data_IF_012194197738
#
_entry.id   IF_012194197738
#
_cell.length_a   1.000
_cell.length_b   1.000
_cell.length_c   1.000
_cell.angle_alpha   90.00
_cell.angle_beta   90.00
_cell.angle_gamma   90.00
#
_symmetry.space_group_name_H-M   'P 1'
#
loop_
_entity.id
_entity.type
_entity.pdbx_description
1 polymer ?
#
# COMPACT_ATOMS: atom_id res chain seq x y z
N UNK A 1 -9.12 4.37 -32.42
CA UNK A 1 -9.09 4.02 -30.88
C UNK A 1 -8.07 4.53 -30.05
N UNK A 2 -8.71 5.52 -29.06
CA UNK A 2 -7.65 6.72 -28.33
C UNK A 2 -7.64 5.43 -26.49
N UNK A 3 -6.75 4.83 -26.60
CA UNK A 3 -6.16 4.64 -25.37
C UNK A 3 -5.23 5.53 -24.64
N UNK A 4 -5.82 4.83 -23.25
CA UNK A 4 -4.85 5.77 -22.08
C UNK A 4 -3.59 6.27 -22.10
N UNK A 5 -3.60 7.69 -22.55
CA UNK A 5 -2.07 8.16 -22.66
C UNK A 5 -1.30 8.40 -21.79
N UNK A 6 0.35 8.15 -21.66
CA UNK A 6 0.91 8.51 -20.15
C UNK A 6 0.61 10.04 -19.85
N UNK A 7 0.29 11.04 -20.94
CA UNK A 7 -0.08 12.15 -20.36
C UNK A 7 -1.36 12.55 -19.68
N UNK A 8 -2.68 11.98 -20.18
CA UNK A 8 -3.74 11.38 -19.35
C UNK A 8 -3.18 11.10 -18.05
N UNK A 9 -2.97 9.40 -18.27
CA UNK A 9 -3.16 8.63 -16.58
C UNK A 9 -2.23 10.08 -15.99
N UNK A 10 -0.99 10.38 -15.87
CA UNK A 10 -0.67 11.47 -14.84
C UNK A 10 -1.58 12.45 -14.51
N UNK A 11 -2.59 13.00 -15.59
CA UNK A 11 -3.40 14.24 -15.14
C UNK A 11 -4.49 13.72 -13.96
N UNK A 12 -4.89 12.35 -14.55
CA UNK A 12 -5.66 12.07 -13.59
C UNK A 12 -5.32 11.08 -12.40
N UNK A 13 -3.98 10.65 -12.73
CA UNK A 13 -3.17 10.43 -11.09
C UNK A 13 -3.13 11.62 -10.30
N UNK A 14 -3.04 12.60 -10.66
CA UNK A 14 -2.52 14.29 -9.93
C UNK A 14 -4.28 14.17 -9.11
N UNK A 15 -4.97 14.06 -9.85
CA UNK A 15 -6.39 14.63 -9.13
C UNK A 15 -7.00 13.57 -8.16
N UNK A 16 -6.81 12.57 -8.55
CA UNK A 16 -7.05 11.38 -7.58
C UNK A 16 -6.16 11.25 -6.37
N UNK A 17 -5.27 11.23 -6.19
CA UNK A 17 -3.82 11.58 -5.66
C UNK A 17 -4.30 12.43 -4.75
N UNK A 18 -5.21 13.76 -5.08
CA UNK A 18 -5.52 14.56 -4.15
C UNK A 18 -6.79 14.55 -2.99
N UNK A 19 -7.46 13.72 -3.91
CA UNK A 19 -8.71 13.49 -3.55
C UNK A 19 -8.57 12.27 -2.08
N UNK A 20 -7.77 11.74 -2.62
CA UNK A 20 -7.41 10.29 -1.70
C UNK A 20 -6.46 11.08 0.07
N UNK A 21 -7.98 10.17 1.09
CA UNK A 21 -7.70 10.69 2.20
C UNK A 21 -6.27 9.73 2.26
N UNK A 22 -5.13 9.62 2.35
CA UNK A 22 -4.17 9.52 2.91
C UNK A 22 -3.57 9.47 3.98
N UNK A 23 -2.93 9.32 5.13
CA UNK A 23 -2.30 9.40 6.45
C UNK A 23 -1.00 10.41 6.26
N UNK A 24 -0.08 9.58 4.50
CA UNK A 24 1.06 10.47 5.01
C UNK A 24 1.07 10.46 2.75
N UNK A 25 1.94 11.29 2.89
CA UNK A 25 2.44 11.92 1.37
C UNK A 25 3.28 10.54 0.20
N UNK A 26 3.46 9.56 1.06
CA UNK A 26 4.35 8.51 0.51
C UNK A 26 3.61 6.83 0.94
N UNK A 27 2.50 6.44 1.49
CA UNK A 27 2.04 5.50 1.91
C UNK A 27 1.03 4.43 0.93
N UNK A 28 0.69 5.26 -0.45
CA UNK A 28 -0.27 4.75 -1.46
C UNK A 28 1.31 4.06 -1.99
N UNK A 29 2.39 4.58 -2.39
CA UNK A 29 3.59 3.72 -3.26
C UNK A 29 3.60 2.38 -2.43
N UNK A 30 3.89 2.13 -1.10
CA UNK A 30 4.10 0.95 -0.29
C UNK A 30 2.72 0.05 -0.54
N UNK A 31 1.62 0.55 -1.76
CA UNK A 31 0.46 -0.54 -1.40
C UNK A 31 -0.33 -0.54 -2.98
N UNK A 32 0.07 0.09 -3.82
CA UNK A 32 0.20 0.43 -5.72
C UNK A 32 1.36 0.00 -6.23
N UNK A 33 2.36 0.83 -5.59
CA UNK A 33 3.91 0.75 -6.49
C UNK A 33 4.63 -0.66 -7.08
N UNK A 34 4.92 -0.49 -7.93
CA UNK A 34 5.69 -1.99 -8.88
C UNK A 34 7.12 -1.78 -8.36
N UNK A 35 7.48 -0.95 -7.14
CA UNK A 35 9.11 -0.68 -6.95
C UNK A 35 9.60 0.10 -8.12
N UNK A 36 9.05 0.92 -9.33
CA UNK A 36 9.58 2.16 -9.48
C UNK A 36 9.60 3.56 -9.46
N UNK A 37 8.17 3.61 -8.57
CA UNK A 37 7.55 5.10 -8.64
C UNK A 37 8.36 5.62 -7.27
N UNK A 38 8.22 6.79 -7.00
CA UNK A 38 8.90 7.36 -6.52
C UNK A 38 7.82 8.42 -5.00
N UNK A 39 6.29 8.03 -5.62
CA UNK A 39 6.03 8.55 -4.75
C UNK A 39 4.26 8.37 -5.44
N UNK A 40 3.48 8.92 -3.98
CA UNK A 40 1.68 8.02 -4.65
C UNK A 40 1.61 8.68 -6.25
N UNK A 41 1.52 9.81 -6.43
CA UNK A 41 1.14 9.78 -7.84
C UNK A 41 1.40 9.72 -8.74
N UNK A 42 2.84 8.65 -8.81
CA UNK A 42 3.40 7.84 -9.28
C UNK A 42 2.87 6.74 -9.53
N UNK A 43 2.81 6.20 -8.25
CA UNK A 43 1.97 4.73 -8.32
C UNK A 43 1.05 4.49 -8.65
N UNK A 44 0.01 5.69 -7.97
CA UNK A 44 -1.21 5.95 -9.16
C UNK A 44 -1.38 6.06 -10.70
N UNK A 45 -0.68 6.61 -11.05
CA UNK A 45 -0.29 6.13 -12.74
C UNK A 45 0.11 5.29 -13.15
N UNK A 46 0.92 4.71 -12.66
CA UNK A 46 1.05 2.90 -12.90
C UNK A 46 0.26 2.13 -12.74
N UNK A 47 -0.61 2.25 -11.84
CA UNK A 47 -1.51 1.12 -11.36
C UNK A 47 -2.94 1.84 -12.56
N UNK A 48 -3.23 3.01 -12.96
CA UNK A 48 -4.21 3.58 -13.92
C UNK A 48 -4.03 2.90 -15.15
N UNK A 49 -2.57 2.80 -15.70
CA UNK A 49 -1.85 2.35 -16.77
C UNK A 49 -2.02 0.79 -16.53
N UNK A 50 -2.00 0.18 -15.65
CA UNK A 50 -1.85 -1.27 -15.74
C UNK A 50 -3.74 -1.73 -15.82
N UNK A 51 -4.30 -0.99 -15.32
CA UNK A 51 -5.75 -1.48 -15.66
C UNK A 51 -6.80 -1.39 -16.45
N UNK A 52 -6.44 0.65 -16.81
CA UNK A 52 -7.21 1.16 -18.06
C UNK A 52 -6.30 1.53 -19.33
N UNK A 53 -5.17 0.71 -19.60
CA UNK A 53 -4.34 0.82 -20.87
C UNK A 53 -5.42 0.13 -22.22
N UNK A 54 -6.49 -0.49 -22.12
CA UNK A 54 -7.52 -0.80 -22.84
C UNK A 54 -8.23 -0.62 -22.84
N UNK A 55 -9.09 0.68 -22.20
CA UNK A 55 -10.19 1.47 -22.05
C UNK A 55 -10.29 2.59 -23.12
N UNK A 56 -11.52 2.39 -24.21
CA UNK A 56 -11.86 3.74 -25.00
C UNK A 56 -12.20 4.73 -24.12
N UNK A 57 -11.09 5.70 -24.51
CA UNK A 57 -11.52 7.31 -23.91
C UNK A 57 -12.20 7.79 -24.77
N UNK A 58 -13.91 7.07 -24.96
CA UNK A 58 -14.86 7.98 -25.26
C UNK A 58 -15.67 9.25 -24.79
N UNK A 59 -14.97 9.01 -23.20
CA UNK A 59 -15.61 9.90 -21.91
C UNK A 59 -14.56 9.89 -20.80
N UNK A 60 -13.88 11.00 -21.17
CA UNK A 60 -12.69 11.41 -20.35
C UNK A 60 -13.67 11.92 -18.80
N UNK A 61 -14.30 12.34 -18.97
CA UNK A 61 -15.24 13.06 -17.51
C UNK A 61 -16.09 11.94 -16.76
N UNK A 62 -15.88 10.93 -17.16
CA UNK A 62 -16.82 9.73 -16.55
C UNK A 62 -15.58 8.64 -16.24
N UNK A 63 -14.45 8.95 -17.03
CA UNK A 63 -13.59 7.82 -16.40
C UNK A 63 -12.64 8.71 -15.20
N UNK A 64 -12.51 9.47 -14.90
CA UNK A 64 -12.21 10.11 -13.57
C UNK A 64 -12.93 9.82 -12.03
N UNK A 65 -14.23 9.67 -12.55
CA UNK A 65 -15.27 9.14 -11.14
C UNK A 65 -14.78 7.42 -11.41
N UNK A 66 -14.91 7.17 -12.34
CA UNK A 66 -15.22 5.86 -12.59
C UNK A 66 -13.46 4.83 -12.13
N UNK A 67 -12.53 5.47 -12.34
CA UNK A 67 -11.26 5.50 -12.41
C UNK A 67 -11.03 5.71 -10.57
N UNK A 68 -11.53 6.91 -10.27
CA UNK A 68 -11.44 6.84 -8.47
C UNK A 68 -12.07 5.78 -8.06
N UNK A 69 -13.37 5.82 -7.88
CA UNK A 69 -14.11 4.56 -7.26
C UNK A 69 -13.44 3.26 -7.53
N UNK A 70 -12.84 3.00 -8.69
CA UNK A 70 -12.48 1.44 -8.65
C UNK A 70 -10.91 1.59 -7.96
N UNK A 71 -10.06 2.61 -7.81
CA UNK A 71 -9.05 2.57 -6.41
C UNK A 71 -9.37 2.50 -5.49
N UNK A 72 -10.75 3.39 -5.01
CA UNK A 72 -11.31 2.91 -3.70
C UNK A 72 -11.38 1.69 -3.55
N UNK A 73 -12.41 0.82 -4.22
CA UNK A 73 -12.46 -0.46 -3.89
C UNK A 73 -11.90 -1.12 -4.12
N UNK A 74 -10.84 -1.08 -4.64
CA UNK A 74 -9.84 -1.86 -4.92
C UNK A 74 -8.91 -2.04 -3.04
N UNK A 75 -8.71 -0.42 -2.67
CA UNK A 75 -7.83 -0.32 -1.33
C UNK A 75 -9.33 -0.81 -0.59
N UNK A 76 -10.41 -0.52 -0.68
CA UNK A 76 -11.44 -1.44 0.54
C UNK A 76 -11.13 -2.88 0.38
N UNK A 77 -10.94 -3.54 -0.72
CA UNK A 77 -10.70 -5.16 -0.95
C UNK A 77 -9.82 -5.44 0.06
N UNK A 78 -8.81 -5.02 -0.52
CA UNK A 78 -7.03 -5.20 -0.03
C UNK A 78 -7.58 -5.05 2.20
N UNK A 79 -7.78 -3.76 2.08
CA UNK A 79 -8.52 -3.46 3.76
C UNK A 79 -8.81 -4.72 4.35
N UNK A 80 -9.58 -4.99 3.55
CA UNK A 80 -10.85 -6.43 3.71
C UNK A 80 -9.93 -7.31 4.18
N UNK A 81 -9.11 -7.77 3.11
CA UNK A 81 -8.03 -8.97 3.01
C UNK A 81 -7.16 -9.09 4.70
N UNK A 82 -6.77 -7.96 4.42
CA UNK A 82 -5.89 -7.33 5.84
C UNK A 82 -6.49 -7.83 7.29
N UNK A 83 -7.90 -6.72 7.41
CA UNK A 83 -8.87 -7.71 8.01
C UNK A 83 -9.39 -9.18 8.19
N UNK A 84 -9.26 -9.61 7.63
CA UNK A 84 -9.54 -11.35 7.49
C UNK A 84 -8.27 -11.91 8.13
N UNK A 85 -7.04 -11.44 7.90
CA UNK A 85 -5.80 -12.06 8.64
C UNK A 85 -5.56 -13.14 7.86
N UNK A 86 -5.77 -13.77 6.65
CA UNK A 86 -5.72 -14.62 6.25
C UNK A 86 -3.94 -14.36 5.28
N UNK A 87 -2.84 -14.90 5.82
CA UNK A 87 -1.63 -14.62 5.08
C UNK A 87 -1.30 -15.04 3.46
N UNK A 88 -1.50 -13.98 2.43
CA UNK A 88 -0.99 -13.63 1.15
C UNK A 88 0.57 -14.05 1.50
N UNK A 89 1.12 -15.58 1.21
CA UNK A 89 3.05 -15.27 0.92
C UNK A 89 3.06 -14.58 -0.18
N UNK A 90 4.13 -14.08 -0.76
CA UNK A 90 4.50 -13.75 -2.17
C UNK A 90 5.28 -15.30 -2.13
N UNK A 91 4.80 -15.59 -3.68
CA UNK A 91 5.92 -16.90 -4.17
C UNK A 91 7.09 -16.06 -4.20
N UNK A 92 8.14 -16.90 -3.66
CA UNK A 92 9.61 -16.65 -3.64
C UNK A 92 10.06 -16.99 -5.27
N UNK A 93 10.63 -16.40 -6.07
CA UNK A 93 11.38 -16.69 -7.58
C UNK A 93 12.31 -16.81 -6.93
N UNK A 94 12.97 -17.92 -6.91
CA UNK A 94 14.40 -18.81 -6.65
C UNK A 94 15.35 -18.00 -7.08
N UNK A 95 15.75 -17.20 -7.69
CA UNK A 95 16.41 -16.85 -8.72
C UNK A 95 17.24 -14.89 -8.50
N UNK A 96 15.89 -14.33 -7.23
CA UNK A 96 16.36 -12.69 -7.68
C UNK A 96 17.46 -12.32 -6.43
N UNK A 97 18.20 -12.02 -6.36
CA UNK A 97 18.91 -11.47 -5.54
C UNK A 97 18.68 -10.96 -4.30
N UNK A 98 18.98 -11.05 -3.23
CA UNK A 98 18.11 -9.99 -1.91
C UNK A 98 18.49 -8.59 -1.92
N UNK A 99 18.04 -7.48 -2.06
CA UNK A 99 18.40 -6.03 -1.36
C UNK A 99 17.87 -6.01 -0.22
N UNK A 100 18.60 -5.62 0.56
CA UNK A 100 18.34 -4.78 2.11
C UNK A 100 17.55 -3.40 1.39
N UNK A 101 16.32 -3.17 2.20
CA UNK A 101 15.39 -2.46 1.73
C UNK A 101 16.22 -1.28 2.78
N UNK A 102 16.16 -0.19 2.17
CA UNK A 102 16.60 1.18 2.92
C UNK A 102 15.60 1.81 3.92
N UNK A 103 16.25 2.09 4.68
CA UNK A 103 15.32 3.23 6.07
C UNK A 103 13.60 3.70 5.53
N UNK A 104 13.95 4.48 4.35
CA UNK A 104 13.19 5.04 3.89
C UNK A 104 11.81 4.04 3.52
N UNK A 105 12.40 3.03 2.54
CA UNK A 105 11.82 2.06 2.11
C UNK A 105 10.69 1.44 3.50
N UNK A 106 11.05 0.80 4.69
CA UNK A 106 11.13 0.86 5.85
C UNK A 106 9.77 1.14 6.33
N UNK A 107 9.83 2.56 6.20
CA UNK A 107 9.27 3.48 6.85
C UNK A 107 7.95 4.02 5.82
N UNK A 108 8.17 3.62 4.82
CA UNK A 108 7.01 3.38 3.80
C UNK A 108 6.34 2.55 3.92
N UNK A 109 6.76 1.29 3.99
CA UNK A 109 6.23 -0.10 4.17
C UNK A 109 5.50 -0.23 5.90
N UNK A 110 6.08 0.86 6.41
CA UNK A 110 5.35 0.87 7.46
C UNK A 110 3.92 1.65 7.85
N UNK A 111 3.98 2.78 7.09
CA UNK A 111 2.94 3.84 6.55
C UNK A 111 1.88 3.12 6.18
N UNK A 112 2.20 2.64 4.71
CA UNK A 112 1.16 1.50 4.67
C UNK A 112 0.88 0.51 4.91
N UNK A 113 1.26 -0.33 5.88
CA UNK A 113 0.88 -1.18 6.63
C UNK A 113 -0.27 -0.13 7.25
N UNK A 114 0.28 0.55 8.60
CA UNK A 114 -0.45 1.66 9.05
C UNK A 114 -1.87 1.90 8.62
N UNK A 115 -2.05 2.59 7.37
CA UNK A 115 -3.08 2.62 6.41
C UNK A 115 -3.73 1.92 6.45
N UNK A 116 -3.38 0.25 6.16
CA UNK A 116 -4.34 -1.13 5.58
C UNK A 116 -5.05 -1.25 6.66
N UNK A 117 -3.88 -1.55 8.32
CA UNK A 117 -4.76 -1.77 9.02
C UNK A 117 -5.84 -0.49 10.22
N UNK A 118 -5.33 0.63 9.73
CA UNK A 118 -6.40 1.35 10.36
C UNK A 118 -7.95 1.75 9.52
N UNK A 119 -8.10 1.20 8.15
CA UNK A 119 -9.38 1.31 7.75
C UNK A 119 -9.96 2.43 8.10
N UNK A 120 -11.40 2.06 8.20
CA UNK A 120 -12.07 3.16 8.65
C UNK A 120 -11.69 3.35 10.25
N UNK A 121 -11.34 2.71 10.97
CA UNK A 121 -11.11 2.68 12.32
C UNK A 121 -10.25 4.14 12.98
N UNK A 122 -10.17 4.07 14.18
CA UNK A 122 -9.82 5.27 15.25
C UNK A 122 -8.00 5.30 15.56
N UNK A 123 -7.39 6.18 14.91
CA UNK A 123 -5.84 6.26 15.43
C UNK A 123 -5.55 5.84 16.19
N UNK A 124 -6.19 6.29 17.53
CA UNK A 124 -5.70 6.16 19.08
C UNK A 124 -6.31 4.57 19.42
N UNK A 125 -6.93 4.28 18.75
CA UNK A 125 -7.06 2.76 18.74
C UNK A 125 -6.30 2.08 18.27
N UNK A 126 -5.71 2.12 16.79
CA UNK A 126 -4.69 1.44 16.32
C UNK A 126 -3.20 1.52 17.07
N UNK A 127 -3.04 3.24 17.14
CA UNK A 127 -1.60 3.03 18.56
C UNK A 127 -1.70 2.20 19.29
N UNK A 128 -3.03 2.39 20.20
CA UNK A 128 -3.00 1.49 21.67
C UNK A 128 -2.85 0.13 21.04
N UNK A 129 -2.62 -0.73 19.92
CA UNK A 129 -2.79 -1.97 19.49
C UNK A 129 -1.40 -2.33 19.40
N UNK A 130 -0.79 -1.00 18.29
CA UNK A 130 0.79 -0.84 18.50
C UNK A 130 1.67 -1.16 19.67
N UNK A 131 0.66 -0.14 20.75
CA UNK A 131 1.79 -0.13 21.90
C UNK A 131 1.73 -1.78 22.31
N UNK A 132 0.86 -2.10 22.54
CA UNK A 132 0.40 -3.38 22.99
C UNK A 132 1.08 -4.69 22.74
N UNK A 133 0.92 -4.73 21.04
CA UNK A 133 1.38 -6.15 20.39
C UNK A 133 3.43 -5.86 20.02
N UNK A 134 3.34 -4.62 19.80
CA UNK A 134 4.93 -4.38 19.44
C UNK A 134 6.38 -3.78 20.70
N UNK A 135 7.25 -4.59 20.83
CA UNK A 135 8.02 -3.86 21.44
C UNK A 135 8.95 -3.16 20.98
N UNK A 136 9.12 -1.91 21.19
CA UNK A 136 9.82 -0.63 20.30
C UNK A 136 9.93 0.61 21.53
N UNK A 137 10.48 1.76 21.47
CA UNK A 137 10.59 3.25 21.40
C UNK A 137 10.01 3.57 20.14
N UNK A 138 9.67 4.58 20.45
CA UNK A 138 8.55 5.53 19.45
C UNK A 138 7.69 5.35 19.05
N UNK A 139 6.71 6.32 18.24
CA UNK A 139 5.61 6.20 17.96
C UNK A 139 4.88 5.08 17.36
N UNK A 140 4.06 4.98 17.25
CA UNK A 140 3.23 3.53 16.16
C UNK A 140 4.25 2.98 14.65
N UNK A 141 4.48 4.47 14.08
CA UNK A 141 4.85 3.82 12.87
C UNK A 141 6.15 3.77 13.05
N UNK A 142 7.26 4.13 14.05
CA UNK A 142 8.90 3.58 14.20
C UNK A 142 8.70 2.27 14.92
N UNK A 143 7.58 2.01 15.79
CA UNK A 143 7.72 0.34 16.29
C UNK A 143 7.03 -0.65 14.93
N UNK A 144 6.34 0.01 14.25
CA UNK A 144 5.80 -1.30 12.49
C UNK A 144 7.39 -0.98 11.70
N UNK A 145 7.92 0.16 11.84
CA UNK A 145 8.85 0.04 10.93
C UNK A 145 10.08 -0.96 11.39
N UNK A 146 10.35 -0.77 12.88
CA UNK A 146 11.43 -1.69 13.53
C UNK A 146 10.35 -3.04 13.37
N UNK A 147 9.97 -3.08 13.97
CA UNK A 147 9.01 -4.77 13.37
C UNK A 147 9.13 -5.32 12.15
N UNK A 148 8.62 -4.60 11.00
CA UNK A 148 8.80 -4.66 9.98
C UNK A 148 10.37 -5.07 9.23
N UNK A 149 11.90 -4.68 9.82
CA UNK A 149 12.97 -4.78 9.66
C UNK A 149 13.71 -5.84 9.92
N UNK A 150 12.99 -6.65 11.04
CA UNK A 150 13.26 -8.04 11.33
C UNK A 150 12.49 -9.05 10.50
N UNK A 151 11.12 -8.81 10.15
CA UNK A 151 10.81 -9.85 9.27
C UNK A 151 11.44 -9.52 7.74
N UNK A 152 11.77 -8.49 7.23
CA UNK A 152 12.47 -8.59 5.87
C UNK A 152 13.60 -9.30 5.56
N UNK A 153 13.74 -10.25 6.25
CA UNK A 153 14.91 -11.57 5.61
C UNK A 153 14.68 -12.25 4.89
N UNK A 154 13.23 -12.55 4.57
CA UNK A 154 12.43 -14.00 4.01
C UNK A 154 12.00 -12.77 2.46
N UNK A 155 12.32 -11.56 2.37
CA UNK A 155 11.37 -10.64 1.60
C UNK A 155 12.17 -10.37 0.29
N UNK A 156 12.03 -10.67 -0.98
CA UNK A 156 12.82 -10.89 -1.84
C UNK A 156 12.35 -9.12 -3.37
N UNK A 157 11.55 -8.80 -2.91
CA UNK A 157 11.10 -8.02 -3.78
C UNK A 157 10.40 -6.86 -2.97
N UNK A 158 9.48 -5.75 -4.31
CA UNK A 158 9.90 -4.36 -3.85
C UNK A 158 8.48 -4.13 -2.91
N UNK A 159 9.15 -3.13 -1.95
CA UNK A 159 8.10 -2.84 -0.79
C UNK A 159 6.95 -2.97 -0.83
N UNK A 160 6.29 -2.61 -1.95
CA UNK A 160 4.37 -2.95 -2.41
C UNK A 160 4.08 -4.62 -1.92
N UNK A 161 5.45 -5.38 -2.48
CA UNK A 161 5.00 -7.06 -2.48
C UNK A 161 4.82 -7.56 -1.10
N UNK A 162 5.30 -6.44 0.13
CA UNK A 162 5.51 -7.02 1.22
C UNK A 162 4.71 -6.51 2.45
N UNK A 163 3.74 -5.01 1.79
CA UNK A 163 3.54 -4.50 2.82
C UNK A 163 2.24 -5.42 3.21
N UNK A 164 0.99 -5.94 1.71
CA UNK A 164 0.02 -6.60 2.28
C UNK A 164 0.41 -8.13 3.03
N UNK A 165 1.37 -9.01 2.87
CA UNK A 165 1.83 -10.25 3.49
C UNK A 165 2.01 -9.54 5.22
N UNK A 166 2.84 -8.29 5.03
CA UNK A 166 3.40 -7.78 6.47
C UNK A 166 2.26 -7.28 6.92
N UNK A 167 1.12 -6.44 6.81
CA UNK A 167 -0.16 -6.53 7.26
C UNK A 167 -0.52 -7.35 7.74
N UNK A 168 -1.06 -8.16 6.82
CA UNK A 168 -1.91 -9.14 7.38
C UNK A 168 -1.27 -10.19 8.83
N UNK A 169 0.06 -10.11 8.76
CA UNK A 169 0.79 -10.69 9.50
C UNK A 169 0.61 -10.01 10.88
N UNK A 170 0.50 -8.64 10.60
CA UNK A 170 0.51 -7.57 11.87
C UNK A 170 -1.15 -7.45 12.35
N UNK A 171 -2.21 -7.75 11.21
CA UNK A 171 -3.45 -8.02 11.70
C UNK A 171 -3.17 -9.00 13.09
N UNK A 172 -2.96 -10.38 12.57
CA UNK A 172 -3.64 -11.26 13.02
C UNK A 172 -2.17 -11.64 14.15
N UNK A 173 -1.30 -10.61 14.59
CA UNK A 173 -0.48 -10.39 15.78
C UNK A 173 -1.64 -9.66 16.73
N UNK A 174 -2.23 -8.42 16.23
CA UNK A 174 -3.12 -7.91 17.01
C UNK A 174 -4.24 -9.00 17.51
N UNK A 175 -5.10 -9.75 16.62
CA UNK A 175 -6.12 -10.84 16.89
C UNK A 175 -5.45 -11.31 18.11
N UNK A 176 -4.26 -12.05 17.93
CA UNK A 176 -3.66 -12.82 18.96
C UNK A 176 -3.67 -12.37 20.75
N UNK A 177 -3.12 -11.25 20.37
CA UNK A 177 -3.44 -10.24 21.21
C UNK A 177 -4.35 -9.72 22.75
N UNK A 178 -5.50 -9.50 21.77
CA UNK A 178 -6.47 -9.02 22.18
C UNK A 178 -7.64 -10.62 23.07
#
# INVERSE_FOLDING_TARGET
MNTLTKETARSLAKVINSRLSTCYNDDLVAILGTGRESNNEQAVQSWLISRFAHIEVGRTDMLMEYASDVLTQHLDDIRLEVAIGVITEPLQPSFIPAKALTDREIRCIARGIYLLVLGQGSRDYLDALVDLALDGQGNAIERIAAWTSIQTQIYTYFPSELTLPLAQRLMQKFKDAN
#
